data_IF_362020086313
#
_entry.id   IF_362020086313
#
_cell.length_a   1.000
_cell.length_b   1.000
_cell.length_c   1.000
_cell.angle_alpha   90.00
_cell.angle_beta   90.00
_cell.angle_gamma   90.00
#
_symmetry.space_group_name_H-M   'P 1'
#
loop_
_entity.id
_entity.type
_entity.pdbx_description
1 polymer ?
#
# COMPACT_ATOMS: atom_id res chain seq x y z
N UNK A 1 -19.16 -31.41 -7.20
CA UNK A 1 -19.05 -30.10 -7.06
C UNK A 1 -18.50 -29.58 -6.22
N UNK A 2 -17.16 -29.60 -6.05
CA UNK A 2 -16.42 -29.35 -5.28
C UNK A 2 -16.32 -27.94 -4.78
N UNK A 3 -16.92 -27.48 -3.96
CA UNK A 3 -17.12 -26.42 -2.94
C UNK A 3 -15.74 -25.85 -3.33
N UNK A 4 -15.00 -25.27 -3.87
CA UNK A 4 -14.16 -24.67 -3.96
C UNK A 4 -13.44 -23.65 -3.02
N UNK A 5 -12.32 -24.15 -2.08
CA UNK A 5 -12.09 -23.28 -1.00
C UNK A 5 -11.53 -22.12 -1.74
N UNK A 6 -11.70 -20.74 -1.62
CA UNK A 6 -11.04 -19.45 -1.65
C UNK A 6 -9.87 -19.65 -1.43
N UNK A 7 -8.83 -19.34 -2.59
CA UNK A 7 -7.40 -19.27 -1.93
C UNK A 7 -7.11 -18.21 -0.99
N UNK A 8 -6.16 -18.23 0.00
CA UNK A 8 -6.14 -17.05 0.93
C UNK A 8 -5.39 -15.64 0.41
N UNK A 9 -6.10 -14.77 0.99
CA UNK A 9 -5.34 -13.07 0.53
C UNK A 9 -4.47 -13.33 1.28
N UNK A 10 -3.43 -12.46 0.20
CA UNK A 10 -2.36 -12.05 0.89
C UNK A 10 -1.75 -10.69 0.55
N UNK A 11 -1.04 -10.36 2.08
CA UNK A 11 -0.80 -8.98 2.34
C UNK A 11 0.96 -8.43 1.91
N UNK A 12 1.07 -7.44 1.28
CA UNK A 12 2.54 -6.68 1.56
C UNK A 12 2.08 -5.55 2.02
N UNK A 13 3.21 -5.02 3.34
CA UNK A 13 3.07 -3.76 3.88
C UNK A 13 4.21 -3.11 3.75
N UNK A 14 4.31 -2.00 3.00
CA UNK A 14 5.37 -1.39 2.44
C UNK A 14 5.68 -0.34 3.14
N UNK A 15 6.78 0.04 3.73
CA UNK A 15 7.97 1.53 4.48
C UNK A 15 8.17 1.87 2.89
N UNK A 16 7.76 3.03 2.74
CA UNK A 16 8.34 3.71 1.51
C UNK A 16 8.86 5.33 2.47
N UNK A 17 10.35 5.33 1.84
CA UNK A 17 10.60 7.41 2.19
C UNK A 17 10.79 7.53 1.00
N UNK A 18 10.26 9.01 1.14
CA UNK A 18 10.08 9.73 -0.18
C UNK A 18 11.10 11.37 0.01
N UNK A 19 11.68 11.90 -0.97
CA UNK A 19 11.96 13.10 -1.02
C UNK A 19 10.89 14.23 -0.71
N UNK A 20 12.00 15.89 -0.64
CA UNK A 20 10.46 16.91 -1.18
C UNK A 20 10.19 17.32 -2.46
N UNK A 21 9.86 16.08 -3.45
CA UNK A 21 9.73 16.30 -4.55
C UNK A 21 8.07 15.02 -5.08
N UNK A 22 8.11 14.17 -3.65
CA UNK A 22 7.22 13.53 -4.15
C UNK A 22 8.38 12.24 -4.31
N UNK A 23 9.20 11.93 -4.43
CA UNK A 23 9.64 10.12 -5.96
C UNK A 23 10.58 9.72 -4.69
N UNK A 24 10.24 8.47 -4.26
CA UNK A 24 11.01 7.13 -3.40
C UNK A 24 12.35 6.86 -3.30
N UNK A 25 13.08 7.06 -2.52
CA UNK A 25 14.29 6.85 -1.87
C UNK A 25 14.42 5.95 -1.42
N UNK A 26 13.77 5.31 -0.40
CA UNK A 26 14.11 4.03 0.12
C UNK A 26 12.46 2.95 0.18
N UNK A 27 12.14 1.77 -0.27
CA UNK A 27 10.94 0.94 -0.45
C UNK A 27 11.39 -0.23 -0.14
N UNK A 28 10.45 -0.67 1.43
CA UNK A 28 11.26 -1.59 2.47
C UNK A 28 9.59 -2.33 2.42
N UNK A 29 9.68 -3.99 3.35
CA UNK A 29 8.37 -4.07 3.41
C UNK A 29 8.65 -5.05 5.19
N UNK A 30 7.60 -4.15 5.42
CA UNK A 30 7.33 -4.78 7.44
C UNK A 30 7.16 -5.99 6.94
N UNK A 31 8.50 -7.66 7.82
CA UNK A 31 8.38 -8.68 7.41
C UNK A 31 7.43 -9.53 8.75
N UNK A 32 7.16 -9.31 9.63
CA UNK A 32 5.92 -9.59 10.88
C UNK A 32 4.34 -9.63 10.45
N UNK A 33 3.85 -8.81 9.22
CA UNK A 33 2.74 -8.71 8.64
C UNK A 33 2.73 -8.79 7.52
N UNK A 34 3.75 -8.55 6.49
CA UNK A 34 3.75 -9.27 5.11
C UNK A 34 4.07 -10.98 4.91
N UNK A 35 3.07 -10.78 3.57
CA UNK A 35 3.27 -12.20 2.91
C UNK A 35 4.49 -12.41 3.17
N UNK A 36 5.39 -13.94 3.44
CA UNK A 36 6.44 -14.33 2.68
C UNK A 36 6.26 -14.61 1.44
N UNK A 37 5.60 -14.69 0.76
CA UNK A 37 5.94 -15.16 -0.88
C UNK A 37 6.55 -14.04 -1.67
N UNK A 38 8.05 -14.02 -1.82
CA UNK A 38 8.89 -13.64 -2.19
C UNK A 38 8.92 -12.57 -3.38
N UNK A 39 8.16 -13.56 -4.50
CA UNK A 39 7.70 -12.72 -5.71
C UNK A 39 6.82 -11.79 -5.53
N UNK A 40 5.81 -11.78 -4.92
CA UNK A 40 5.46 -10.76 -4.32
C UNK A 40 5.43 -9.86 -3.48
N UNK A 41 6.05 -9.75 -2.51
CA UNK A 41 7.12 -8.96 -1.96
C UNK A 41 7.63 -8.04 -3.34
N UNK A 42 8.61 -8.95 -4.11
CA UNK A 42 9.61 -8.37 -5.07
C UNK A 42 8.92 -7.05 -5.64
N UNK A 43 7.36 -8.01 -6.61
CA UNK A 43 7.04 -7.14 -7.31
C UNK A 43 6.46 -5.50 -6.59
N UNK A 44 6.10 -5.91 -5.44
CA UNK A 44 5.15 -4.62 -4.64
C UNK A 44 6.11 -3.56 -4.63
N UNK A 45 7.54 -4.36 -4.14
CA UNK A 45 8.95 -3.06 -4.10
C UNK A 45 9.14 -2.65 -5.47
N UNK A 46 8.89 -3.34 -6.40
CA UNK A 46 9.46 -2.43 -7.64
C UNK A 46 8.37 -1.50 -8.15
N UNK A 47 7.02 -2.22 -7.82
CA UNK A 47 5.73 -1.11 -8.13
C UNK A 47 6.16 0.10 -6.95
N UNK A 48 6.02 0.20 -6.19
CA UNK A 48 6.30 1.38 -5.06
C UNK A 48 7.58 2.11 -5.45
N UNK A 49 8.56 1.67 -6.01
CA UNK A 49 10.33 2.78 -6.52
C UNK A 49 9.56 3.09 -7.58
N UNK A 50 8.45 3.22 -8.76
CA UNK A 50 7.90 3.94 -9.18
C UNK A 50 6.88 5.07 -8.89
N UNK A 51 6.21 4.65 -7.97
CA UNK A 51 5.70 5.48 -7.49
C UNK A 51 6.01 7.33 -7.76
N UNK A 52 4.52 8.20 -7.16
CA UNK A 52 4.96 9.47 -7.56
C UNK A 52 3.95 9.94 -6.12
N UNK A 53 4.50 10.50 -4.90
CA UNK A 53 4.18 10.71 -3.70
C UNK A 53 3.80 12.54 -3.58
N UNK A 54 2.69 13.09 -3.46
CA UNK A 54 2.43 13.97 -3.31
C UNK A 54 3.08 14.80 -1.49
N UNK A 55 4.03 15.15 -1.33
CA UNK A 55 4.70 15.44 -0.06
C UNK A 55 4.08 16.54 0.51
N UNK A 56 3.67 16.36 1.91
CA UNK A 56 3.22 17.50 2.62
C UNK A 56 4.25 18.78 2.20
N UNK A 57 3.58 20.26 2.50
CA UNK A 57 4.26 21.34 1.87
C UNK A 57 4.39 22.08 3.02
N UNK A 58 5.08 22.65 3.48
CA UNK A 58 5.50 23.80 4.47
C UNK A 58 5.76 24.82 4.17
N UNK A 59 5.38 26.13 3.98
CA UNK A 59 5.88 27.30 3.25
C UNK A 59 6.35 27.07 1.56
N UNK A 60 4.72 26.23 0.81
CA UNK A 60 5.23 26.21 -0.30
C UNK A 60 6.47 25.09 -0.73
N UNK A 61 7.21 24.65 0.33
CA UNK A 61 8.41 23.77 0.09
C UNK A 61 7.89 22.12 0.24
N UNK A 62 7.98 21.45 -0.46
CA UNK A 62 7.45 19.38 -0.13
C UNK A 62 9.07 19.30 0.98
N UNK A 63 8.11 18.62 2.12
CA UNK A 63 9.26 17.81 3.26
C UNK A 63 9.26 16.75 2.69
N UNK A 64 10.39 16.04 2.76
CA UNK A 64 10.86 14.91 3.00
C UNK A 64 9.66 13.75 4.03
N UNK A 65 9.22 12.70 3.65
CA UNK A 65 8.75 11.70 4.46
C UNK A 65 8.76 10.44 4.66
N UNK A 66 7.56 9.53 5.34
CA UNK A 66 7.24 8.32 5.23
C UNK A 66 6.20 8.03 5.00
N UNK A 67 5.64 6.71 4.31
CA UNK A 67 4.62 6.30 4.46
C UNK A 67 4.19 4.85 4.71
N UNK A 68 2.96 4.54 5.16
CA UNK A 68 3.07 2.81 5.15
C UNK A 68 1.84 2.31 4.21
N UNK A 69 2.25 1.81 3.39
CA UNK A 69 1.11 1.54 2.14
C UNK A 69 0.72 -0.41 2.06
N UNK A 70 -0.30 -0.65 2.34
CA UNK A 70 -0.71 -1.64 2.36
C UNK A 70 -1.23 -2.25 1.08
N UNK A 71 -0.64 -3.48 0.22
CA UNK A 71 -0.80 -3.89 -0.39
C UNK A 71 -1.64 -5.25 -0.44
N UNK A 72 -3.13 -5.61 -1.27
CA UNK A 72 -3.89 -6.57 -1.09
C UNK A 72 -3.81 -7.25 -2.60
N UNK A 73 -3.76 -8.48 -1.65
CA UNK A 73 -3.88 -9.72 -3.24
C UNK A 73 -4.40 -10.84 -3.26
N UNK A 74 -5.09 -11.05 -4.64
CA UNK A 74 -5.93 -12.19 -4.35
C UNK A 74 -5.92 -12.53 -5.97
N UNK A 75 -6.03 -14.08 -6.01
CA UNK A 75 -6.76 -14.14 -7.51
C UNK A 75 -8.53 -14.16 -7.28
N UNK A 76 -8.87 -13.87 -8.66
CA UNK A 76 -10.54 -13.40 -8.83
C UNK A 76 -10.29 -14.14 -10.52
N UNK A 77 -11.41 -15.34 -10.24
CA UNK A 77 -11.65 -15.66 -11.98
C UNK A 77 -12.81 -14.86 -12.63
N UNK A 78 -13.64 -13.68 -11.79
CA UNK A 78 -14.69 -12.61 -12.20
C UNK A 78 -14.88 -11.36 -11.35
N UNK A 79 -15.51 -11.00 -11.60
CA UNK A 79 -15.33 -9.07 -10.96
C UNK A 79 -17.24 -9.81 -9.21
N UNK A 80 -17.35 -10.64 -9.72
CA UNK A 80 -18.38 -11.34 -8.59
C UNK A 80 -17.25 -11.63 -7.45
N UNK A 81 -16.17 -12.57 -7.85
CA UNK A 81 -15.59 -12.41 -6.98
C UNK A 81 -14.76 -11.86 -6.41
N UNK A 82 -14.44 -11.60 -7.36
CA UNK A 82 -13.01 -9.78 -6.69
C UNK A 82 -13.71 -9.07 -5.84
N UNK A 83 -14.91 -8.38 -6.08
CA UNK A 83 -15.71 -7.71 -4.73
C UNK A 83 -16.12 -8.59 -3.90
N UNK A 84 -16.13 -9.32 -3.72
CA UNK A 84 -16.26 -10.62 -2.07
C UNK A 84 -14.82 -11.04 -1.61
N UNK A 85 -14.16 -10.54 -2.44
CA UNK A 85 -12.52 -11.18 -1.82
C UNK A 85 -12.35 -9.42 -1.37
N UNK A 86 -12.57 -8.08 -1.64
CA UNK A 86 -12.05 -6.81 -1.73
C UNK A 86 -12.79 -6.77 -0.07
N UNK A 87 -13.54 -7.00 0.35
CA UNK A 87 -14.33 -6.82 1.33
C UNK A 87 -13.25 -7.93 2.70
N UNK A 88 -12.70 -8.50 1.99
CA UNK A 88 -11.09 -9.28 3.02
C UNK A 88 -9.89 -8.46 3.09
N UNK A 89 -10.08 -7.33 2.32
CA UNK A 89 -8.78 -6.62 1.89
C UNK A 89 -8.60 -5.21 2.97
N UNK A 90 -10.24 -5.11 4.05
CA UNK A 90 -9.72 -4.13 5.27
C UNK A 90 -8.61 -4.50 5.95
N UNK A 91 -7.75 -3.49 5.80
CA UNK A 91 -6.48 -3.01 6.76
C UNK A 91 -6.72 -2.07 7.52
N UNK A 92 -6.98 -2.28 9.19
CA UNK A 92 -6.75 -1.32 10.01
C UNK A 92 -5.09 -1.41 10.62
N UNK A 93 -4.85 0.07 10.81
CA UNK A 93 -3.47 0.16 11.06
C UNK A 93 -3.54 -0.46 13.01
N UNK A 94 -2.46 -1.28 12.87
CA UNK A 94 -2.06 -2.03 14.19
C UNK A 94 -2.21 -0.94 15.12
N UNK A 95 -1.39 0.46 14.89
CA UNK A 95 -1.55 1.88 15.60
C UNK A 95 -2.70 2.61 15.14
N UNK A 96 -4.05 2.05 16.77
CA UNK A 96 -5.34 2.87 16.01
C UNK A 96 -5.07 4.10 16.90
N UNK A 97 -3.85 4.70 17.32
CA UNK A 97 -3.88 6.02 18.38
C UNK A 97 -2.30 6.69 17.76
N UNK A 98 -1.96 7.00 16.56
CA UNK A 98 -0.70 8.06 16.85
C UNK A 98 -1.37 9.49 17.22
N UNK A 99 -1.23 10.10 18.43
CA UNK A 99 -1.63 11.26 18.31
C UNK A 99 -1.22 12.18 17.26
N UNK A 100 -1.60 13.14 17.08
CA UNK A 100 -1.06 14.07 15.83
C UNK A 100 -0.61 15.22 16.30
N UNK A 101 0.69 15.59 16.53
CA UNK A 101 1.64 16.67 17.09
C UNK A 101 2.61 16.07 17.57
N UNK A 102 3.75 17.24 16.46
CA UNK A 102 4.50 17.38 16.42
C UNK A 102 5.48 16.37 14.91
N UNK A 103 5.02 16.70 13.91
CA UNK A 103 5.87 17.07 12.58
C UNK A 103 5.96 15.52 12.03
N UNK A 104 5.40 14.57 12.45
CA UNK A 104 5.40 13.38 12.02
C UNK A 104 3.93 13.03 10.96
N UNK A 105 4.29 13.71 9.55
CA UNK A 105 3.05 13.76 8.40
C UNK A 105 2.59 12.38 8.21
N UNK A 106 1.59 11.92 8.57
CA UNK A 106 0.87 11.14 8.25
C UNK A 106 -0.40 11.64 7.27
N UNK A 107 0.30 10.72 5.76
CA UNK A 107 -0.72 11.07 4.75
C UNK A 107 -1.86 9.81 4.67
N UNK A 108 -2.71 10.19 5.89
CA UNK A 108 -3.94 9.29 5.37
C UNK A 108 -4.95 9.57 5.03
N UNK A 109 -4.71 9.80 3.40
CA UNK A 109 -5.34 10.05 2.10
C UNK A 109 -4.62 9.40 1.07
N UNK A 110 -5.52 8.64 0.87
CA UNK A 110 -4.67 7.75 -0.44
C UNK A 110 -4.99 7.58 -1.90
N UNK A 111 -4.56 9.26 -1.76
CA UNK A 111 -4.41 9.80 -3.55
C UNK A 111 -3.26 9.32 -4.32
N UNK A 112 -3.01 8.09 -4.34
CA UNK A 112 -1.88 7.39 -5.03
C UNK A 112 -2.48 7.31 -6.28
N UNK A 113 -2.67 8.34 -7.92
CA UNK A 113 -3.66 7.29 -8.51
C UNK A 113 -2.43 6.31 -9.16
N UNK A 114 -3.17 5.06 -9.56
CA UNK A 114 -1.84 4.09 -10.17
C UNK A 114 -2.13 4.38 -11.39
N UNK A 115 -0.90 5.09 -12.39
CA UNK A 115 -1.03 5.23 -13.51
C UNK A 115 -0.54 3.58 -14.11
N UNK A 116 -1.40 2.71 -13.93
CA UNK A 116 -1.01 1.36 -14.28
C UNK A 116 -2.50 0.78 -14.67
N UNK A 117 -2.59 0.06 -16.44
CA UNK A 117 -3.55 -0.45 -17.01
C UNK A 117 -3.43 -2.29 -16.25
N UNK A 118 -3.49 -2.10 -15.32
CA UNK A 118 -3.82 -3.10 -14.39
C UNK A 118 -5.22 -3.00 -13.34
N UNK A 119 -6.24 -2.85 -13.58
CA UNK A 119 -7.23 -2.75 -12.05
C UNK A 119 -6.90 -2.93 -11.00
N UNK A 120 -6.60 -2.40 -10.17
CA UNK A 120 -6.07 -1.71 -8.62
C UNK A 120 -6.49 -0.86 -8.16
N UNK A 121 -7.26 -0.66 -7.60
CA UNK A 121 -7.82 0.31 -6.53
C UNK A 121 -7.16 0.59 -4.96
N UNK A 122 -5.89 1.71 -5.53
CA UNK A 122 -5.88 2.20 -4.12
C UNK A 122 -6.70 2.27 -2.79
N UNK A 123 -6.11 1.77 -1.57
CA UNK A 123 -7.25 2.24 -0.36
C UNK A 123 -6.40 2.68 0.64
#
# INVERSE_FOLDING_TARGET
MMRGRLAPVQRVLLEVSYDGTGKPTSVGVVPDVSSQDKSLIKASIKSAESWKIKPEQVAGVGVPGKLVSPLCYFIGSNQAQVNKRDALCEWYSPTRKVHIGEGQSLALDSAVSLASDVIGRTL
#
